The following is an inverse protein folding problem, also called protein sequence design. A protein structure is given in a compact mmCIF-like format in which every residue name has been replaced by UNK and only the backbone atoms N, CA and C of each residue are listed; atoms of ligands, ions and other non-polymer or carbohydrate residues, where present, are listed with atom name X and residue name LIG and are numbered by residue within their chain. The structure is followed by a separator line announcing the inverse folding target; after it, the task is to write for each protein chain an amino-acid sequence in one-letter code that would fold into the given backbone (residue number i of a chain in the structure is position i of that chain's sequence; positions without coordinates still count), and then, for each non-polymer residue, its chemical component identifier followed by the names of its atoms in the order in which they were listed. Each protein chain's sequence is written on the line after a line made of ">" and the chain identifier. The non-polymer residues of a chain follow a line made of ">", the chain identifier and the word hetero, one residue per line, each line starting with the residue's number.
data_IF_407550472824
#
_entry.id   IF_407550472824
#
_cell.length_a   1.000
_cell.length_b   1.000
_cell.length_c   1.000
_cell.angle_alpha   90.00
_cell.angle_beta   90.00
_cell.angle_gamma   90.00
#
_symmetry.space_group_name_H-M   'P 1'
#
loop_
_entity.id
_entity.type
_entity.pdbx_description
1 polymer ?
#
# COMPACT_ATOMS: atom_id res chain seq x y z
N UNK A 1 42.78 17.15 2.09
CA UNK A 1 42.33 17.86 0.86
C UNK A 1 41.52 16.74 -0.15
N UNK A 2 42.10 15.68 -0.50
CA UNK A 2 41.53 14.60 -1.69
C UNK A 2 40.47 13.80 -1.04
N UNK A 3 40.29 13.47 0.19
CA UNK A 3 39.27 13.03 1.06
C UNK A 3 37.78 14.03 1.57
N UNK A 4 38.22 15.06 1.53
CA UNK A 4 36.92 15.78 1.66
C UNK A 4 36.11 16.21 -0.01
N UNK A 5 36.96 16.12 -0.92
CA UNK A 5 36.21 16.25 -2.22
C UNK A 5 35.67 15.47 -3.09
N UNK A 6 35.73 13.55 -2.31
CA UNK A 6 35.04 12.63 -2.63
C UNK A 6 34.26 12.11 -1.75
N UNK A 7 34.31 12.18 -0.47
CA UNK A 7 33.55 12.23 1.00
C UNK A 7 32.60 13.22 1.01
N UNK A 8 32.65 14.78 1.19
CA UNK A 8 31.71 15.96 0.96
C UNK A 8 30.44 15.36 0.07
N UNK A 9 30.42 15.41 -1.53
CA UNK A 9 29.27 15.09 -1.74
C UNK A 9 28.16 13.46 -1.36
N UNK A 10 29.26 12.26 -0.98
CA UNK A 10 28.90 11.22 -0.41
C UNK A 10 27.99 11.19 0.62
N UNK A 11 28.56 11.97 1.91
CA UNK A 11 28.38 12.47 3.01
C UNK A 11 26.78 13.18 2.97
N UNK A 12 26.33 13.97 1.61
CA UNK A 12 24.98 14.98 1.41
C UNK A 12 24.62 13.89 1.57
N UNK A 13 24.55 12.92 0.12
CA UNK A 13 23.82 11.76 -0.39
C UNK A 13 23.38 11.36 0.98
N UNK A 14 24.29 10.35 2.41
CA UNK A 14 23.94 9.76 3.17
C UNK A 14 22.98 10.68 4.11
N UNK A 15 22.79 11.74 4.32
CA UNK A 15 22.36 12.85 5.16
C UNK A 15 20.95 13.04 4.34
N UNK A 16 21.11 13.44 3.26
CA UNK A 16 19.56 13.02 2.44
C UNK A 16 18.69 12.20 2.21
N UNK A 17 19.32 11.12 2.28
CA UNK A 17 18.80 9.58 2.28
C UNK A 17 18.06 9.20 3.60
N UNK A 18 18.59 9.57 5.11
CA UNK A 18 18.06 9.76 6.61
C UNK A 18 17.05 10.46 6.47
N UNK A 19 17.02 11.72 6.09
CA UNK A 19 16.44 12.63 5.85
C UNK A 19 15.03 12.22 5.88
N UNK A 20 14.75 11.60 3.93
CA UNK A 20 13.90 11.10 3.25
C UNK A 20 13.26 10.56 4.14
N UNK A 21 14.01 9.72 4.91
CA UNK A 21 13.27 8.39 5.59
C UNK A 21 12.77 8.80 7.17
N UNK A 22 13.48 9.71 6.99
CA UNK A 22 12.77 9.89 8.79
C UNK A 22 11.19 11.08 8.21
N UNK A 23 11.50 11.57 7.42
CA UNK A 23 10.57 12.51 6.68
C UNK A 23 9.09 11.60 6.36
N UNK A 24 8.89 10.51 5.92
CA UNK A 24 8.20 9.32 5.41
C UNK A 24 7.75 8.84 6.94
N UNK A 25 8.66 8.33 8.07
CA UNK A 25 8.18 7.89 8.87
C UNK A 25 7.25 9.45 9.65
N UNK A 26 7.41 10.35 10.18
CA UNK A 26 6.81 11.58 10.85
C UNK A 26 5.80 11.68 9.79
N UNK A 27 5.61 11.31 8.42
CA UNK A 27 4.25 11.82 7.90
C UNK A 27 3.83 10.42 8.22
N UNK A 28 3.56 9.37 8.45
CA UNK A 28 2.24 8.31 8.81
C UNK A 28 2.42 8.27 9.99
N UNK A 29 3.03 9.06 10.98
CA UNK A 29 2.42 9.31 12.03
C UNK A 29 1.89 10.44 12.34
N UNK A 30 1.48 11.67 11.17
CA UNK A 30 1.05 12.69 11.75
C UNK A 30 0.29 13.38 10.69
N UNK A 31 -0.36 12.71 9.63
CA UNK A 31 -1.04 12.82 8.27
C UNK A 31 -1.53 11.64 8.27
N UNK A 32 -2.85 11.81 7.48
CA UNK A 32 -3.42 10.34 7.36
C UNK A 32 -4.12 11.41 5.60
N UNK A 33 -4.73 10.05 5.19
CA UNK A 33 -5.57 10.60 3.85
C UNK A 33 -4.50 10.89 2.85
N UNK A 34 -5.34 12.34 2.16
CA UNK A 34 -4.54 12.61 0.70
C UNK A 34 -3.48 13.55 1.23
N UNK A 35 -2.48 13.67 2.35
CA UNK A 35 -1.83 14.69 2.56
C UNK A 35 -0.47 13.80 2.68
N UNK A 36 -1.01 12.73 3.81
CA UNK A 36 0.28 11.36 3.50
C UNK A 36 0.81 10.86 2.07
N UNK A 37 -0.10 10.53 1.52
CA UNK A 37 0.16 10.22 -0.44
C UNK A 37 0.98 11.44 -0.76
N UNK A 38 0.89 13.10 -0.90
CA UNK A 38 2.02 13.47 -1.29
C UNK A 38 3.08 13.25 -0.40
N UNK A 39 3.02 13.42 0.51
CA UNK A 39 4.47 13.40 1.65
C UNK A 39 5.43 11.95 0.72
N UNK A 40 4.54 11.00 0.56
CA UNK A 40 5.16 9.93 0.07
C UNK A 40 5.87 9.47 -1.67
N UNK A 41 4.94 11.05 -2.33
CA UNK A 41 5.68 11.28 -3.29
C UNK A 41 7.31 11.90 -3.29
N UNK A 42 7.39 13.10 -2.16
CA UNK A 42 8.11 13.59 -2.33
C UNK A 42 9.27 13.06 -1.65
N UNK A 43 8.81 12.52 -0.32
CA UNK A 43 10.20 11.94 0.67
C UNK A 43 9.31 10.28 0.23
N UNK A 44 10.07 9.61 -0.86
CA UNK A 44 10.07 8.62 -0.64
C UNK A 44 11.04 7.22 0.45
N UNK A 45 10.10 6.16 0.41
CA UNK A 45 10.37 5.34 1.83
C UNK A 45 11.75 4.59 1.19
N UNK A 46 12.80 5.04 1.90
CA UNK A 46 14.32 4.94 1.37
C UNK A 46 15.04 4.03 2.79
N UNK A 47 14.61 3.88 3.63
CA UNK A 47 14.42 2.84 4.75
C UNK A 47 12.97 2.26 5.39
N UNK A 48 12.57 0.67 5.02
CA UNK A 48 11.36 0.29 5.70
C UNK A 48 11.40 0.64 6.53
N UNK A 49 9.87 1.40 6.80
CA UNK A 49 9.23 1.73 8.28
C UNK A 49 9.26 0.55 9.06
N UNK A 50 9.14 -0.24 9.01
CA UNK A 50 8.75 -1.57 9.49
C UNK A 50 10.29 -1.62 10.31
N UNK A 51 11.14 -1.37 9.97
CA UNK A 51 12.45 -1.63 9.77
C UNK A 51 12.96 -0.80 11.00
N UNK A 52 12.47 1.14 10.78
CA UNK A 52 12.91 1.83 11.86
C UNK A 52 11.77 1.73 13.02
N UNK A 53 10.90 0.97 12.97
CA UNK A 53 10.34 0.94 14.48
C UNK A 53 10.54 -0.33 15.32
N UNK A 54 11.41 -1.27 14.48
CA UNK A 54 11.99 -2.81 15.64
C UNK A 54 12.26 -1.90 16.68
N UNK A 55 13.01 -3.01 17.69
CA UNK A 55 13.24 -2.88 18.90
C UNK A 55 14.87 -2.25 19.03
N UNK A 56 15.37 -1.53 19.70
CA UNK A 56 16.74 -0.90 20.23
C UNK A 56 17.14 -2.89 19.92
N UNK A 57 18.62 -2.67 19.50
CA UNK A 57 19.74 -2.05 18.69
C UNK A 57 19.17 -1.71 17.69
N UNK A 58 17.85 -2.58 16.71
CA UNK A 58 18.12 -3.07 15.61
C UNK A 58 17.52 -1.73 14.72
N UNK A 59 16.52 -0.97 14.90
CA UNK A 59 16.49 0.42 14.27
C UNK A 59 17.81 1.07 13.96
N UNK A 60 18.65 1.60 14.97
CA UNK A 60 19.57 2.13 15.15
C UNK A 60 20.97 1.93 14.30
N UNK A 61 21.05 0.54 14.05
CA UNK A 61 21.86 -0.10 13.43
C UNK A 61 21.75 -0.42 11.76
N UNK A 62 20.10 -0.55 11.18
CA UNK A 62 19.91 -0.16 10.14
C UNK A 62 19.85 0.83 9.53
N UNK A 63 19.60 2.33 10.57
CA UNK A 63 20.29 3.49 10.10
C UNK A 63 21.04 3.64 9.78
N UNK A 64 22.25 3.01 10.54
CA UNK A 64 23.91 3.50 10.14
C UNK A 64 23.74 2.53 9.17
N UNK A 65 23.69 1.03 8.96
CA UNK A 65 23.83 0.84 7.90
C UNK A 65 23.89 0.99 6.34
N UNK A 66 22.31 2.03 6.28
CA UNK A 66 22.11 1.99 5.49
C UNK A 66 22.60 3.56 5.04
N UNK A 67 22.88 4.42 5.59
CA UNK A 67 23.56 5.49 5.70
C UNK A 67 24.89 5.17 4.82
N UNK A 68 26.07 4.27 5.36
CA UNK A 68 27.23 3.51 4.72
C UNK A 68 27.11 3.09 3.38
N UNK A 69 26.16 2.56 3.19
CA UNK A 69 25.66 1.37 2.10
C UNK A 69 25.59 2.80 1.20
N UNK A 70 24.56 3.91 1.14
CA UNK A 70 24.99 4.74 0.32
C UNK A 70 25.81 5.82 -0.13
N UNK A 71 26.65 6.05 1.20
CA UNK A 71 27.86 6.96 1.18
C UNK A 71 28.91 6.21 0.38
N UNK A 72 28.59 4.62 0.25
CA UNK A 72 30.06 3.79 -0.10
C UNK A 72 29.91 3.70 -1.42
N UNK A 73 28.43 3.37 -1.68
CA UNK A 73 27.99 3.49 -3.13
C UNK A 73 28.21 4.83 -4.01
N UNK A 74 27.76 5.82 -3.49
CA UNK A 74 27.81 7.02 -3.91
C UNK A 74 29.48 7.35 -4.26
N UNK A 75 30.22 7.10 -3.28
CA UNK A 75 31.52 7.16 -3.10
C UNK A 75 32.58 6.43 -4.56
N UNK A 76 31.81 5.38 -4.71
CA UNK A 76 32.64 4.08 -5.72
C UNK A 76 32.09 4.81 -7.08
N UNK A 77 30.96 4.92 -7.24
CA UNK A 77 30.31 4.83 -8.46
C UNK A 77 31.24 6.94 -9.18
N UNK A 78 31.23 7.99 -8.21
CA UNK A 78 31.92 8.97 -8.63
C UNK A 78 33.23 8.91 -8.66
N UNK A 79 34.06 7.72 -8.39
CA UNK A 79 35.63 7.42 -8.62
C UNK A 79 35.78 6.86 -9.62
N UNK A 80 34.62 6.13 -10.11
CA UNK A 80 34.54 5.29 -11.42
C UNK A 80 34.46 6.39 -12.35
N UNK A 81 33.12 7.39 -12.47
CA UNK A 81 33.22 8.60 -13.39
C UNK A 81 34.00 9.63 -13.51
N UNK A 82 34.71 9.93 -12.48
CA UNK A 82 36.44 10.78 -12.78
C UNK A 82 37.48 10.15 -13.71
N UNK A 83 37.43 8.98 -14.13
CA UNK A 83 38.26 8.06 -15.15
C UNK A 83 37.92 8.96 -16.42
N UNK A 84 38.94 10.59 -16.67
CA UNK A 84 39.20 10.73 -18.26
C UNK A 84 39.94 9.57 -18.66
N UNK A 85 39.51 9.49 -20.37
CA UNK A 85 40.05 8.22 -21.14
C UNK A 85 41.07 8.93 -21.11
N UNK A 86 42.42 7.32 -20.86
CA UNK A 86 43.82 7.59 -20.58
C UNK A 86 44.54 7.19 -22.16
N UNK A 87 43.30 7.38 -23.27
CA UNK A 87 43.90 6.94 -24.38
C UNK A 87 44.33 8.12 -25.73
N UNK A 88 43.72 9.06 -25.83
CA UNK A 88 43.99 10.16 -26.59
C UNK A 88 45.63 10.55 -26.11
N UNK A 89 46.92 9.77 -25.97
CA UNK A 89 48.17 10.37 -25.14
C UNK A 89 48.75 9.47 -26.64
N UNK A 90 48.09 8.29 -27.23
CA UNK A 90 48.84 7.59 -28.34
C UNK A 90 48.79 8.04 -29.60
N UNK A 91 49.26 9.23 -30.07
CA UNK A 91 49.57 9.48 -31.64
C UNK A 91 49.08 9.60 -32.84
N UNK A 92 47.82 9.96 -32.91
CA UNK A 92 46.67 11.02 -34.19
C UNK A 92 47.65 12.15 -34.49
N UNK A 93 48.14 12.26 -34.98
CA UNK A 93 48.45 13.74 -35.36
C UNK A 93 47.79 14.64 -36.24
N UNK A 94 46.45 14.98 -35.70
CA UNK A 94 45.52 15.62 -37.05
C UNK A 94 45.64 16.60 -37.46
N UNK A 95 46.30 16.91 -38.72
CA UNK A 95 46.91 18.49 -39.12
C UNK A 95 45.61 19.67 -39.17
N UNK A 96 45.83 20.17 -38.21
CA UNK A 96 45.24 21.87 -37.92
C UNK A 96 44.53 21.88 -39.38
N UNK A 97 43.10 22.13 -38.92
CA UNK A 97 42.11 23.39 -40.02
C UNK A 97 41.81 24.36 -38.54
N UNK A 98 42.12 25.16 -38.83
CA UNK A 98 41.98 26.69 -38.00
C UNK A 98 40.53 27.19 -38.11
N UNK A 99 39.77 26.77 -36.70
CA UNK A 99 38.69 27.08 -36.11
C UNK A 99 38.82 27.72 -34.66
N UNK A 100 39.44 29.18 -34.49
CA UNK A 100 39.24 29.68 -32.99
C UNK A 100 38.16 29.70 -32.08
N UNK A 101 37.82 28.21 -31.87
CA UNK A 101 36.54 28.35 -30.90
C UNK A 101 37.14 28.66 -29.83
N UNK A 102 36.53 30.07 -29.21
CA UNK A 102 37.01 30.55 -28.31
C UNK A 102 37.59 29.83 -27.08
N UNK A 103 37.96 29.58 -25.73
CA UNK A 103 38.46 29.26 -24.52
C UNK A 103 36.86 29.04 -23.59
N UNK A 104 36.02 30.24 -23.82
CA UNK A 104 34.78 29.89 -22.91
C UNK A 104 33.84 28.92 -23.36
N UNK A 105 33.88 28.40 -24.75
CA UNK A 105 32.75 27.66 -25.08
C UNK A 105 32.86 26.01 -24.28
N UNK A 106 34.25 25.23 -24.75
CA UNK A 106 34.94 24.31 -24.46
C UNK A 106 34.62 23.97 -22.90
N UNK A 107 34.23 25.30 -21.93
CA UNK A 107 34.43 25.26 -20.14
C UNK A 107 32.73 24.80 -19.85
N UNK A 108 31.67 24.94 -20.65
CA UNK A 108 30.43 24.79 -20.31
C UNK A 108 30.08 23.55 -20.76
N UNK A 109 30.39 22.87 -21.80
CA UNK A 109 30.10 21.14 -22.53
C UNK A 109 30.38 20.52 -21.18
N UNK A 110 31.48 20.52 -20.36
CA UNK A 110 32.37 20.12 -19.48
C UNK A 110 31.78 19.55 -18.19
N UNK A 111 31.18 21.09 -17.74
CA UNK A 111 29.94 21.06 -16.44
C UNK A 111 28.97 20.15 -16.38
N UNK A 112 28.30 20.38 -17.61
CA UNK A 112 26.63 19.63 -17.62
C UNK A 112 26.81 18.00 -18.37
N UNK A 113 27.93 17.76 -18.23
CA UNK A 113 28.38 16.37 -18.28
C UNK A 113 28.74 15.84 -17.11
N UNK A 114 29.83 16.71 -16.81
CA UNK A 114 29.40 16.12 -15.09
C UNK A 114 28.90 15.75 -14.02
N UNK A 115 28.05 17.30 -14.30
CA UNK A 115 26.77 17.23 -13.57
C UNK A 115 26.00 15.88 -13.55
N UNK A 116 25.88 15.53 -14.89
CA UNK A 116 24.88 14.57 -15.69
C UNK A 116 25.30 12.86 -14.71
N UNK A 117 26.46 13.20 -15.05
CA UNK A 117 27.64 11.67 -14.29
C UNK A 117 27.49 11.63 -13.01
N UNK A 118 27.37 12.90 -12.07
CA UNK A 118 26.97 12.51 -10.84
C UNK A 118 25.70 12.30 -10.46
N UNK A 119 24.83 12.97 -11.01
CA UNK A 119 23.44 12.55 -10.48
C UNK A 119 23.13 11.40 -11.03
N UNK A 120 23.16 10.06 -11.94
CA UNK A 120 23.22 9.40 -12.15
C UNK A 120 24.00 8.35 -11.27
N UNK A 121 24.73 9.03 -10.49
CA UNK A 121 26.15 7.90 -9.54
C UNK A 121 24.73 7.93 -8.13
N UNK A 122 23.54 9.40 -8.29
CA UNK A 122 22.89 9.25 -6.87
C UNK A 122 21.68 8.49 -7.14
N UNK A 123 21.46 8.30 -8.25
CA UNK A 123 20.24 7.48 -8.82
C UNK A 123 21.10 5.80 -8.76
N UNK A 124 22.07 5.91 -9.51
CA UNK A 124 22.17 4.28 -9.37
C UNK A 124 22.84 3.75 -7.48
N UNK A 125 23.04 4.76 -7.00
CA UNK A 125 23.36 4.26 -5.51
C UNK A 125 22.24 4.09 -4.48
N UNK A 126 20.58 4.91 -4.96
CA UNK A 126 19.76 4.54 -4.17
C UNK A 126 19.11 3.44 -4.87
N UNK A 127 19.39 2.59 -5.87
CA UNK A 127 18.93 1.63 -6.59
C UNK A 127 19.58 0.51 -6.29
N UNK A 128 20.99 0.40 -5.87
CA UNK A 128 21.70 -0.42 -5.41
C UNK A 128 21.38 -1.04 -3.84
N UNK A 129 21.64 0.10 -3.21
CA UNK A 129 21.18 -0.26 -1.74
C UNK A 129 19.87 -1.51 -1.52
N UNK A 130 18.79 -1.06 -1.84
CA UNK A 130 18.18 -1.81 -1.43
C UNK A 130 17.83 -2.83 -2.48
N UNK A 131 18.53 -2.73 -3.65
CA UNK A 131 18.62 -3.69 -4.97
C UNK A 131 19.05 -5.28 -4.12
N UNK A 132 19.78 -5.10 -2.90
CA UNK A 132 20.43 -6.29 -2.59
C UNK A 132 19.87 -7.21 -1.73
N UNK A 133 19.09 -6.58 -0.54
CA UNK A 133 18.05 -7.27 0.36
C UNK A 133 16.80 -8.08 -0.95
N UNK A 134 16.18 -7.20 -1.86
CA UNK A 134 15.47 -8.11 -2.37
C UNK A 134 16.16 -9.09 -4.01
N UNK A 135 17.60 -9.28 -4.01
CA UNK A 135 18.19 -9.94 -4.80
C UNK A 135 18.23 -11.62 -3.74
N UNK A 136 18.14 -11.33 -2.45
CA UNK A 136 18.36 -12.47 -1.52
C UNK A 136 17.15 -12.89 -1.34
N UNK A 137 15.83 -12.06 -1.04
CA UNK A 137 14.43 -12.38 -0.99
C UNK A 137 14.19 -13.34 -2.24
N UNK A 138 14.53 -12.88 -3.35
CA UNK A 138 14.13 -13.39 -4.70
C UNK A 138 14.91 -14.77 -4.68
N UNK A 139 15.87 -14.87 -4.42
CA UNK A 139 16.68 -16.03 -3.98
C UNK A 139 15.72 -16.98 -3.35
N UNK A 140 15.56 -16.90 -2.32
CA UNK A 140 14.76 -17.49 -1.09
C UNK A 140 13.79 -17.98 -1.83
N UNK A 141 12.86 -17.28 -2.13
CA UNK A 141 11.62 -17.24 -2.87
C UNK A 141 11.60 -18.50 -4.00
N UNK A 142 12.67 -18.50 -4.60
CA UNK A 142 12.86 -19.34 -5.80
C UNK A 142 13.44 -20.58 -4.85
N UNK A 143 14.14 -20.62 -3.98
CA UNK A 143 14.38 -21.98 -3.32
C UNK A 143 13.08 -22.15 -2.52
N UNK A 144 12.18 -21.72 -2.12
CA UNK A 144 11.09 -22.52 -1.50
C UNK A 144 9.75 -22.59 -2.67
N UNK A 145 9.81 -22.19 -3.85
CA UNK A 145 8.75 -22.48 -4.83
C UNK A 145 7.66 -21.41 -4.57
N UNK A 146 8.25 -20.05 -3.96
CA UNK A 146 7.04 -19.29 -4.13
C UNK A 146 6.90 -18.01 -4.93
N UNK A 147 5.83 -17.43 -5.32
CA UNK A 147 5.70 -16.47 -6.38
C UNK A 147 5.76 -15.55 -5.35
N UNK A 148 6.86 -14.52 -5.65
CA UNK A 148 7.76 -13.19 -5.14
C UNK A 148 6.88 -12.24 -6.05
N UNK A 149 5.19 -12.22 -5.53
CA UNK A 149 4.85 -11.22 -6.37
C UNK A 149 4.57 -9.74 -5.62
N UNK A 150 4.47 -9.10 -6.43
CA UNK A 150 4.19 -7.15 -5.89
C UNK A 150 5.46 -6.51 -5.04
N UNK A 151 5.89 -7.26 -3.71
CA UNK A 151 6.51 -6.17 -3.21
C UNK A 151 8.25 -6.03 -3.54
N UNK A 152 9.05 -6.60 -4.55
CA UNK A 152 9.99 -6.43 -5.16
C UNK A 152 9.99 -4.50 -6.04
N UNK A 153 9.04 -4.81 -6.70
CA UNK A 153 8.98 -3.22 -7.56
C UNK A 153 8.86 -2.27 -6.66
N UNK A 154 8.23 -2.17 -5.88
CA UNK A 154 7.72 -0.84 -5.19
C UNK A 154 9.19 -0.53 -3.70
N UNK A 155 9.55 -1.51 -3.72
CA UNK A 155 10.85 -1.13 -2.78
C UNK A 155 11.72 -0.11 -3.55
N UNK A 156 12.38 -0.51 -4.85
CA UNK A 156 13.09 -0.23 -5.91
C UNK A 156 12.87 0.85 -6.30
N UNK A 157 11.32 1.05 -6.98
CA UNK A 157 10.95 2.28 -7.53
C UNK A 157 11.09 3.44 -6.57
N UNK A 158 10.39 3.24 -5.31
CA UNK A 158 10.81 4.54 -4.06
C UNK A 158 11.79 4.65 -3.91
N UNK A 159 13.26 3.54 -3.98
CA UNK A 159 14.82 4.16 -3.65
C UNK A 159 15.37 4.60 -5.09
N UNK A 160 14.74 4.12 -6.25
CA UNK A 160 15.39 4.63 -7.66
C UNK A 160 14.90 6.38 -7.83
N UNK A 161 13.37 6.90 -6.94
CA UNK A 161 12.85 7.99 -7.36
C UNK A 161 13.32 8.85 -6.30
N UNK A 162 13.89 8.28 -4.99
CA UNK A 162 14.66 8.98 -4.12
C UNK A 162 15.98 9.67 -5.28
N UNK A 163 17.01 9.08 -5.83
CA UNK A 163 18.19 9.38 -6.66
C UNK A 163 17.59 10.36 -7.75
N UNK A 164 15.74 10.46 -8.29
CA UNK A 164 15.98 11.38 -9.43
C UNK A 164 15.64 12.53 -8.54
N UNK A 165 15.24 12.61 -7.55
CA UNK A 165 14.41 14.67 -6.41
C UNK A 165 15.62 14.14 -6.12
N UNK A 166 16.25 13.69 -5.26
CA UNK A 166 17.56 14.36 -4.32
C UNK A 166 18.50 14.27 -5.43
N UNK A 167 18.89 13.55 -5.96
CA UNK A 167 20.41 13.21 -6.12
C UNK A 167 21.08 14.69 -7.01
N UNK A 168 20.21 15.76 -7.25
CA UNK A 168 20.71 16.24 -8.11
C UNK A 168 21.48 17.37 -6.93
N UNK A 169 21.24 17.55 -5.66
CA UNK A 169 21.88 18.46 -4.42
C UNK A 169 23.46 17.03 -4.71
N UNK A 170 23.58 16.55 -3.86
CA UNK A 170 25.13 15.72 -4.35
C UNK A 170 25.78 16.34 -5.14
N UNK A 171 25.18 16.14 -6.64
CA UNK A 171 25.74 16.33 -7.71
C UNK A 171 26.13 17.79 -8.13
N UNK A 172 25.21 18.70 -7.54
CA UNK A 172 26.03 20.45 -7.72
C UNK A 172 26.82 20.20 -6.91
N UNK A 173 27.46 19.66 -5.59
CA UNK A 173 28.03 19.42 -4.72
C UNK A 173 29.21 19.35 -5.13
N UNK A 174 29.47 18.17 -5.50
CA UNK A 174 30.30 17.57 -6.35
C UNK A 174 31.07 18.27 -7.85
N UNK A 175 30.12 18.90 -8.61
CA UNK A 175 30.90 20.08 -9.39
C UNK A 175 31.38 21.54 -8.71
N UNK A 176 30.47 21.94 -7.62
CA UNK A 176 31.17 22.58 -6.90
C UNK A 176 32.34 22.90 -6.40
N UNK A 177 33.12 21.41 -6.11
CA UNK A 177 33.98 21.49 -5.49
C UNK A 177 35.50 21.00 -6.42
N UNK A 178 34.70 21.10 -7.67
CA UNK A 178 36.08 20.57 -8.46
C UNK A 178 35.77 21.91 -9.16
N UNK A 179 35.40 23.04 -9.36
CA UNK A 179 35.74 24.25 -9.75
C UNK A 179 36.55 24.98 -9.21
N UNK A 180 36.48 24.74 -7.77
CA UNK A 180 37.09 25.10 -6.90
C UNK A 180 38.62 24.78 -6.88
N UNK A 181 38.87 23.78 -7.58
CA UNK A 181 40.44 22.86 -7.65
C UNK A 181 41.33 23.13 -8.15
N UNK A 182 42.62 23.75 -8.12
CA UNK A 182 43.42 23.25 -9.43
C UNK A 182 44.05 21.73 -9.49
N UNK A 183 44.38 21.59 -10.67
CA UNK A 183 44.46 20.36 -10.77
C UNK A 183 45.20 19.43 -11.25
N UNK A 184 46.46 19.62 -10.85
CA UNK A 184 47.67 19.05 -10.51
C UNK A 184 47.86 17.43 -10.17
N UNK A 185 47.37 16.71 -9.24
CA UNK A 185 47.50 15.04 -8.90
C UNK A 185 45.89 14.71 -8.81
N UNK A 186 45.78 13.93 -10.12
CA UNK A 186 44.78 12.74 -10.44
C UNK A 186 45.18 11.62 -10.03
N UNK A 187 45.80 10.78 -10.66
CA UNK A 187 46.21 9.17 -10.93
C UNK A 187 46.34 8.50 -9.61
N UNK A 188 47.00 9.21 -8.68
CA UNK A 188 47.04 7.76 -7.30
C UNK A 188 45.99 8.07 -6.39
N UNK A 189 44.94 8.96 -6.47
CA UNK A 189 44.25 9.16 -5.43
C UNK A 189 43.37 8.06 -6.04
N UNK A 190 42.35 7.42 -7.07
CA UNK A 190 41.49 6.92 -7.37
C UNK A 190 41.46 5.45 -6.93
N UNK A 191 42.95 4.44 -6.90
CA UNK A 191 42.65 3.37 -6.13
C UNK A 191 42.69 3.46 -4.71
N UNK A 192 43.15 4.58 -4.42
CA UNK A 192 42.76 4.64 -2.73
C UNK A 192 41.22 4.44 -2.10
N UNK A 193 40.71 5.33 -3.03
CA UNK A 193 39.30 6.08 -2.39
C UNK A 193 38.37 4.41 -3.35
N UNK A 194 38.19 3.91 -4.57
CA UNK A 194 37.48 3.00 -4.81
C UNK A 194 37.62 1.38 -4.05
N UNK A 195 38.61 1.11 -3.56
CA UNK A 195 38.63 0.14 -2.78
C UNK A 195 37.89 -0.30 -1.94
N UNK A 196 38.53 0.87 -0.56
CA UNK A 196 38.07 0.72 0.47
C UNK A 196 35.98 1.38 0.49
N UNK A 197 35.90 2.14 -0.72
CA UNK A 197 34.29 2.19 -0.90
C UNK A 197 33.37 0.99 -0.84
N UNK A 198 34.05 0.12 -1.95
CA UNK A 198 34.03 -1.08 -2.43
C UNK A 198 33.74 -1.98 -1.39
N UNK A 199 34.54 -1.78 -0.71
CA UNK A 199 34.75 -2.95 0.87
C UNK A 199 33.70 -2.48 1.66
N UNK A 200 33.44 -0.99 2.14
CA UNK A 200 32.23 -0.36 3.01
C UNK A 200 30.76 -0.68 2.65
N UNK A 201 30.75 -0.76 1.27
CA UNK A 201 29.43 -0.88 0.75
C UNK A 201 29.42 -2.29 1.15
N UNK A 202 30.37 -3.49 0.92
CA UNK A 202 30.12 -4.97 0.52
C UNK A 202 29.76 -5.49 2.18
N UNK A 203 30.73 -4.53 2.77
CA UNK A 203 30.21 -4.85 4.61
C UNK A 203 28.85 -4.53 5.00
N UNK A 204 28.42 -2.82 4.45
CA UNK A 204 27.27 -2.49 5.00
C UNK A 204 25.90 -3.47 4.27
N UNK A 205 25.82 -3.81 2.85
CA UNK A 205 24.99 -4.51 2.33
C UNK A 205 25.00 -5.65 2.83
N UNK A 206 26.03 -6.87 3.39
CA UNK A 206 26.39 -7.64 4.68
C UNK A 206 24.89 -7.70 5.74
N UNK A 207 25.60 -6.77 6.35
CA UNK A 207 25.04 -6.16 7.65
C UNK A 207 23.90 -5.89 7.63
N UNK A 208 22.97 -5.22 6.32
CA UNK A 208 21.92 -4.66 6.13
C UNK A 208 20.95 -6.51 6.27
N UNK A 209 21.69 -7.37 4.90
CA UNK A 209 21.11 -8.41 4.80
C UNK A 209 21.28 -9.26 6.27
N UNK A 210 21.92 -9.58 6.87
CA UNK A 210 22.06 -10.29 8.29
C UNK A 210 20.94 -9.61 9.14
N UNK A 211 20.76 -8.20 9.48
CA UNK A 211 20.14 -7.04 10.31
C UNK A 211 18.71 -6.97 10.16
N UNK A 212 17.94 -7.37 8.80
CA UNK A 212 16.83 -7.16 8.59
C UNK A 212 15.99 -8.42 9.12
N UNK A 213 15.80 -9.61 8.52
CA UNK A 213 15.09 -10.82 9.43
C UNK A 213 15.63 -10.81 10.95
N UNK A 214 16.48 -10.21 11.59
CA UNK A 214 16.65 -10.00 12.96
C UNK A 214 15.70 -8.95 13.88
N UNK A 215 15.80 -7.71 12.70
CA UNK A 215 14.62 -6.93 13.47
C UNK A 215 13.57 -7.16 12.89
N UNK A 216 12.90 -7.81 12.21
CA UNK A 216 11.72 -8.42 11.64
C UNK A 216 11.30 -9.30 12.82
N UNK A 217 12.05 -10.17 13.13
CA UNK A 217 11.93 -11.28 14.35
C UNK A 217 11.37 -10.82 15.43
N UNK A 218 12.55 -9.48 16.23
CA UNK A 218 12.27 -8.37 17.33
C UNK A 218 10.76 -7.80 17.01
N UNK A 219 10.82 -7.77 16.15
CA UNK A 219 9.20 -7.13 16.13
C UNK A 219 8.04 -7.69 16.07
N UNK A 220 8.25 -8.78 15.66
CA UNK A 220 7.15 -10.31 15.91
C UNK A 220 7.02 -10.69 17.36
N UNK A 221 8.20 -10.84 17.86
CA UNK A 221 8.09 -11.18 19.21
C UNK A 221 7.35 -10.24 20.46
N UNK A 222 7.32 -8.70 20.08
CA UNK A 222 6.56 -7.79 20.88
C UNK A 222 5.08 -8.35 20.01
N UNK A 223 4.85 -8.63 19.17
CA UNK A 223 3.18 -9.28 19.21
C UNK A 223 2.68 -10.43 20.32
N UNK A 224 1.89 -10.05 21.16
CA UNK A 224 1.25 -10.69 22.03
C UNK A 224 0.83 -11.72 21.31
N UNK A 225 1.78 -13.23 21.77
CA UNK A 225 1.47 -14.64 21.32
C UNK A 225 0.38 -15.19 22.37
N UNK A 226 -0.05 -14.29 22.79
CA UNK A 226 -1.84 -14.85 23.61
C UNK A 226 -2.64 -14.32 23.32
N UNK A 227 -3.75 -15.27 23.02
CA UNK A 227 -5.13 -14.60 22.52
C UNK A 227 -5.13 -13.58 23.40
N UNK A 228 -5.49 -12.42 23.16
CA UNK A 228 -6.00 -11.46 23.18
C UNK A 228 -7.29 -11.46 24.00
N UNK A 229 -7.35 -11.16 25.26
CA UNK A 229 -8.68 -11.23 25.90
C UNK A 229 -9.77 -10.99 25.09
N UNK A 230 -10.69 -12.26 24.26
CA UNK A 230 -11.71 -11.53 23.65
C UNK A 230 -12.30 -10.35 24.29
N UNK A 231 -12.76 -9.29 23.83
CA UNK A 231 -13.27 -7.92 24.37
C UNK A 231 -14.78 -8.58 24.76
N UNK A 232 -14.93 -8.87 26.03
CA UNK A 232 -16.26 -9.28 26.45
C UNK A 232 -17.22 -8.43 26.04
N UNK A 233 -18.33 -9.17 24.75
CA UNK A 233 -18.97 -7.99 24.03
C UNK A 233 -20.23 -7.35 25.26
N UNK A 234 -19.80 -6.24 25.61
CA UNK A 234 -20.33 -5.61 26.05
C UNK A 234 -21.86 -4.74 25.97
N UNK A 235 -22.45 -5.07 24.92
CA UNK A 235 -23.88 -4.71 23.77
C UNK A 235 -24.40 -6.12 24.05
N UNK A 236 -26.06 -6.18 23.90
CA UNK A 236 -26.65 -6.36 23.61
C UNK A 236 -26.57 -7.19 21.80
N UNK A 237 -26.99 -8.89 22.03
CA UNK A 237 -26.79 -9.29 20.84
C UNK A 237 -27.88 -9.21 20.06
N UNK A 238 -27.77 -9.37 18.86
CA UNK A 238 -28.86 -9.38 18.31
C UNK A 238 -29.88 -11.00 18.09
N UNK A 239 -31.09 -10.98 18.33
CA UNK A 239 -31.84 -12.12 18.96
C UNK A 239 -31.77 -12.97 17.24
N UNK A 240 -31.44 -14.42 17.45
CA UNK A 240 -31.43 -14.90 16.26
C UNK A 240 -32.49 -15.33 15.22
N UNK A 241 -33.97 -14.64 15.81
CA UNK A 241 -34.87 -14.82 15.32
C UNK A 241 -35.94 -13.03 15.76
N UNK A 242 -36.48 -12.64 14.80
CA UNK A 242 -37.61 -11.67 15.43
C UNK A 242 -37.83 -11.92 16.46
N UNK A 243 -38.62 -11.10 17.38
CA UNK A 243 -39.21 -11.31 18.50
C UNK A 243 -40.78 -10.90 18.16
N UNK A 244 -41.44 -11.84 18.52
CA UNK A 244 -43.09 -12.04 18.29
C UNK A 244 -43.41 -13.25 18.40
N UNK A 245 -45.06 -13.19 18.30
CA UNK A 245 -45.71 -14.98 17.90
C UNK A 245 -45.76 -14.64 16.04
N UNK A 246 -44.82 -16.20 15.73
CA UNK A 246 -44.97 -15.80 14.47
C UNK A 246 -45.57 -17.66 14.12
N UNK A 247 -46.58 -17.23 12.81
CA UNK A 247 -46.66 -18.50 12.73
C UNK A 247 -46.33 -18.84 10.80
N UNK A 248 -45.24 -19.24 11.03
CA UNK A 248 -44.53 -20.20 10.05
C UNK A 248 -45.51 -21.37 9.32
N UNK A 249 -45.45 -21.07 7.46
CA UNK A 249 -46.65 -21.85 6.48
C UNK A 249 -45.00 -23.24 6.26
N UNK A 250 -45.37 -24.44 7.02
CA UNK A 250 -44.60 -25.24 6.53
C UNK A 250 -43.81 -25.52 5.43
N UNK A 251 -44.51 -24.78 3.95
CA UNK A 251 -44.39 -24.43 2.83
C UNK A 251 -43.14 -23.50 2.63
N UNK A 252 -43.01 -23.11 3.81
CA UNK A 252 -41.99 -21.10 3.13
C UNK A 252 -40.65 -21.91 3.50
N UNK A 253 -39.54 -21.07 3.04
CA UNK A 253 -38.24 -21.25 2.82
C UNK A 253 -37.75 -21.31 4.22
N UNK A 254 -36.90 -22.24 4.87
CA UNK A 254 -36.26 -22.18 5.99
C UNK A 254 -34.96 -21.96 5.92
N UNK A 255 -34.30 -21.56 6.95
CA UNK A 255 -33.18 -21.12 6.87
C UNK A 255 -31.71 -21.65 6.45
N UNK A 256 -32.56 -23.04 6.93
CA UNK A 256 -31.46 -24.54 5.73
C UNK A 256 -31.44 -24.36 4.26
N UNK A 257 -32.34 -24.21 4.02
CA UNK A 257 -32.81 -23.91 2.42
C UNK A 257 -32.14 -22.70 1.76
N UNK A 258 -31.86 -21.76 1.79
CA UNK A 258 -31.70 -20.45 1.35
C UNK A 258 -30.30 -20.15 1.95
N UNK A 259 -29.16 -19.36 1.00
CA UNK A 259 -28.21 -19.30 1.18
C UNK A 259 -28.46 -17.47 1.07
N UNK A 260 -27.85 -16.64 2.07
CA UNK A 260 -28.04 -15.60 2.68
C UNK A 260 -27.26 -14.17 1.95
N UNK A 261 -27.31 -13.34 0.81
CA UNK A 261 -26.21 -12.62 0.16
C UNK A 261 -26.31 -11.01 0.40
N UNK A 262 -25.34 -10.57 0.52
CA UNK A 262 -25.47 -8.78 0.88
C UNK A 262 -24.28 -8.34 -0.40
N UNK A 263 -25.26 -7.10 -1.65
CA UNK A 263 -23.71 -6.77 -2.29
C UNK A 263 -23.85 -5.96 -1.66
N UNK A 264 -22.56 -4.98 -2.53
CA UNK A 264 -22.00 -3.64 -1.97
C UNK A 264 -22.70 -3.03 -1.84
N UNK A 265 -23.11 -1.60 -1.24
CA UNK A 265 -23.87 -0.38 -1.20
C UNK A 265 -23.58 0.43 -2.53
N UNK A 266 -24.51 0.93 -3.12
CA UNK A 266 -24.31 1.75 -3.87
C UNK A 266 -24.56 3.30 -3.65
N UNK A 267 -24.45 4.28 -3.82
CA UNK A 267 -24.18 5.62 -3.31
C UNK A 267 -24.55 6.83 -4.22
N UNK A 268 -25.59 6.94 -4.02
CA UNK A 268 -26.43 8.32 -4.91
C UNK A 268 -26.76 9.43 -4.25
N UNK A 269 -26.65 10.89 -3.90
CA UNK A 269 -27.38 12.08 -3.76
C UNK A 269 -27.82 11.65 -2.17
N UNK A 270 -27.21 11.15 -1.52
CA UNK A 270 -26.87 11.31 -0.05
C UNK A 270 -27.33 10.22 0.46
N UNK A 271 -28.18 9.57 -0.68
CA UNK A 271 -28.78 7.65 0.28
C UNK A 271 -27.87 6.83 -0.49
N UNK A 272 -28.24 5.66 0.08
CA UNK A 272 -27.34 4.71 -0.57
C UNK A 272 -27.74 3.47 -0.12
N UNK A 273 -27.88 2.23 -0.74
CA UNK A 273 -28.94 1.35 -0.79
C UNK A 273 -27.91 -0.25 -0.96
N UNK A 274 -28.27 -1.03 -0.94
CA UNK A 274 -27.43 -2.65 -1.46
C UNK A 274 -28.76 -3.28 -1.55
N UNK A 275 -28.41 -4.55 -2.38
CA UNK A 275 -29.25 -5.83 -2.44
C UNK A 275 -28.93 -6.69 -1.74
N UNK A 276 -30.15 -7.42 -1.21
CA UNK A 276 -29.96 -8.40 -0.43
C UNK A 276 -30.69 -9.47 -1.54
N UNK A 277 -30.12 -10.89 -1.63
CA UNK A 277 -29.96 -12.60 -2.31
C UNK A 277 -30.37 -13.12 -1.55
N UNK A 278 -31.49 -14.39 -1.64
CA UNK A 278 -31.60 -15.54 -1.13
C UNK A 278 -31.49 -16.59 -2.32
N UNK A 279 -30.80 -17.27 -1.97
CA UNK A 279 -30.86 -18.07 -2.99
C UNK A 279 -31.24 -19.70 -2.65
N UNK A 280 -32.04 -20.73 -3.20
CA UNK A 280 -32.37 -21.52 -2.75
C UNK A 280 -31.37 -22.51 -2.56
N UNK A 281 -30.10 -23.14 -1.94
CA UNK A 281 -29.39 -24.21 -1.88
C UNK A 281 -29.85 -25.64 -1.83
N UNK A 282 -31.46 -25.70 -1.42
CA UNK A 282 -31.99 -26.94 -1.31
C UNK A 282 -32.00 -27.56 -2.68
N UNK A 283 -32.71 -29.34 -2.84
CA UNK A 283 -32.99 -29.81 -3.34
C UNK A 283 -34.51 -30.02 -3.56
N UNK A 284 -34.98 -28.51 -3.29
CA UNK A 284 -36.74 -28.71 -3.44
C UNK A 284 -37.18 -27.29 -3.56
N UNK A 285 -38.26 -26.90 -4.17
CA UNK A 285 -39.01 -25.75 -4.19
C UNK A 285 -39.52 -25.41 -3.12
N UNK A 286 -39.19 -24.02 -2.43
CA UNK A 286 -39.75 -23.73 -1.08
C UNK A 286 -40.58 -22.21 -2.00
N UNK A 287 -41.64 -21.68 -0.48
CA UNK A 287 -42.13 -20.33 -1.03
C UNK A 287 -41.56 -19.43 -0.19
N UNK A 288 -41.39 -18.19 -0.69
CA UNK A 288 -40.99 -17.19 0.41
C UNK A 288 -42.18 -15.85 -0.39
N UNK A 289 -42.71 -15.24 0.73
CA UNK A 289 -43.55 -14.49 0.36
C UNK A 289 -43.69 -13.17 1.44
N UNK A 290 -43.62 -12.21 1.37
CA UNK A 290 -43.28 -10.82 2.10
C UNK A 290 -41.94 -10.13 2.10
N UNK A 291 -41.78 -9.43 3.12
CA UNK A 291 -40.19 -8.69 3.47
C UNK A 291 -39.67 -9.57 4.01
N UNK A 292 -37.65 -9.08 4.27
CA UNK A 292 -36.60 -9.68 5.04
C UNK A 292 -37.35 -9.43 6.02
N UNK A 293 -36.75 -10.35 7.14
CA UNK A 293 -36.56 -9.71 8.32
C UNK A 293 -35.02 -9.53 8.49
N UNK A 294 -34.55 -8.23 9.53
CA UNK A 294 -33.62 -7.72 8.85
C UNK A 294 -33.04 -6.97 10.21
N UNK A 295 -31.87 -7.35 10.52
CA UNK A 295 -31.25 -6.50 12.32
C UNK A 295 -29.82 -6.15 12.16
N UNK A 296 -29.56 -5.55 12.85
CA UNK A 296 -28.13 -4.85 12.51
C UNK A 296 -27.27 -5.47 13.79
N UNK A 297 -25.73 -5.40 13.43
CA UNK A 297 -25.00 -5.33 14.36
C UNK A 297 -23.45 -4.59 14.19
N UNK A 298 -22.75 -4.12 15.15
CA UNK A 298 -21.63 -3.74 15.07
C UNK A 298 -20.73 -4.57 14.90
N UNK A 299 -19.37 -4.19 14.27
CA UNK A 299 -18.05 -5.48 13.92
C UNK A 299 -18.05 -6.65 15.37
N UNK A 300 -18.28 -6.31 15.97
CA UNK A 300 -18.26 -6.81 17.92
C UNK A 300 -19.48 -7.79 17.86
N UNK A 301 -20.77 -7.89 16.68
CA UNK A 301 -21.86 -8.68 17.37
C UNK A 301 -22.89 -7.62 17.90
N UNK A 302 -23.11 -6.17 18.28
CA UNK A 302 -23.74 -5.61 19.01
C UNK A 302 -25.00 -4.97 18.51
N UNK A 303 -25.94 -5.59 18.85
CA UNK A 303 -27.36 -5.14 18.21
C UNK A 303 -27.20 -3.55 17.96
N UNK A 304 -27.53 -3.18 16.90
CA UNK A 304 -27.57 -1.25 16.44
C UNK A 304 -29.30 -1.24 16.88
N UNK A 305 -29.44 0.14 17.02
CA UNK A 305 -31.16 0.45 17.31
C UNK A 305 -31.47 0.81 16.29
N UNK A 306 -32.27 0.49 15.24
CA UNK A 306 -32.22 0.25 13.84
C UNK A 306 -33.64 0.12 13.56
N UNK A 307 -34.58 1.24 13.15
CA UNK A 307 -36.01 1.15 12.86
C UNK A 307 -35.97 0.67 11.28
N UNK A 308 -36.93 -0.33 10.79
CA UNK A 308 -36.94 -1.24 9.76
C UNK A 308 -38.78 -0.58 8.75
N UNK A 309 -38.40 0.16 7.97
CA UNK A 309 -39.61 0.75 7.87
C UNK A 309 -39.82 -0.13 5.92
N UNK A 310 -40.96 -0.37 5.82
CA UNK A 310 -41.37 -1.25 4.53
C UNK A 310 -41.88 -0.30 3.14
N UNK A 311 -41.34 -0.70 2.94
CA UNK A 311 -41.49 0.15 1.25
C UNK A 311 -40.30 0.63 0.21
N UNK A 312 -40.67 1.17 -0.70
CA UNK A 312 -39.64 1.69 -1.88
C UNK A 312 -38.35 2.20 -1.47
N UNK A 313 -37.15 2.01 -2.15
CA UNK A 313 -35.97 2.56 -1.45
C UNK A 313 -35.39 3.68 -3.25
N UNK A 314 -34.23 4.22 -2.97
CA UNK A 314 -33.87 4.90 -4.08
C UNK A 314 -33.56 4.33 -5.52
N UNK A 315 -33.19 2.75 -5.39
CA UNK A 315 -33.44 2.16 -6.18
C UNK A 315 -34.04 1.26 -6.83
N UNK A 316 -35.30 1.55 -6.54
CA UNK A 316 -36.74 1.32 -7.12
C UNK A 316 -37.86 1.42 -6.51
N UNK A 317 -39.03 1.33 -6.67
CA UNK A 317 -40.37 1.10 -6.18
C UNK A 317 -40.25 -0.37 -5.41
N UNK A 318 -41.34 -0.22 -4.01
CA UNK A 318 -41.55 -1.49 -3.80
C UNK A 318 -42.12 -2.21 -4.49
N UNK A 319 -42.14 -3.46 -5.03
CA UNK A 319 -43.12 -4.34 -5.74
C UNK A 319 -44.50 -5.00 -4.75
N UNK A 320 -44.49 -4.54 -3.91
CA UNK A 320 -45.30 -5.37 -2.03
C UNK A 320 -45.17 -6.44 -2.46
N UNK A 321 -45.72 -7.10 -1.31
CA UNK A 321 -45.70 -8.50 -0.89
C UNK A 321 -46.25 -9.69 -2.54
N UNK A 322 -45.94 -10.23 -2.98
CA UNK A 322 -46.14 -11.49 -3.82
C UNK A 322 -45.67 -12.97 -2.92
N UNK A 323 -46.37 -14.06 -3.24
CA UNK A 323 -46.02 -15.42 -3.41
C UNK A 323 -45.40 -15.83 -4.31
N UNK A 324 -43.70 -16.10 -3.92
CA UNK A 324 -42.25 -16.46 -5.09
C UNK A 324 -42.44 -17.61 -4.34
N UNK A 325 -42.42 -18.67 -5.90
CA UNK A 325 -41.97 -19.83 -5.00
C UNK A 325 -40.86 -20.30 -6.07
N UNK A 326 -39.33 -20.34 -5.26
CA UNK A 326 -37.95 -20.66 -5.56
C UNK A 326 -37.64 -21.80 -5.61
N UNK A 327 -37.30 -21.87 -6.95
CA UNK A 327 -37.00 -23.18 -7.50
C UNK A 327 -35.53 -23.36 -6.70
N UNK A 328 -35.00 -24.61 -6.87
CA UNK A 328 -33.64 -24.80 -6.89
C UNK A 328 -32.65 -24.37 -7.31
N UNK A 329 -31.89 -23.20 -7.11
CA UNK A 329 -31.10 -22.91 -7.67
C UNK A 329 -30.99 -21.68 -7.97
N UNK A 330 -32.48 -21.32 -7.86
CA UNK A 330 -32.89 -20.01 -8.13
C UNK A 330 -32.76 -19.05 -7.01
N UNK A 331 -32.89 -17.66 -7.39
CA UNK A 331 -32.80 -16.78 -6.45
C UNK A 331 -33.74 -15.50 -6.36
N UNK A 332 -34.06 -14.63 -5.20
CA UNK A 332 -34.98 -13.39 -5.01
C UNK A 332 -33.89 -12.62 -4.40
N UNK A 333 -34.71 -11.47 -4.39
CA UNK A 333 -33.84 -10.00 -4.27
C UNK A 333 -34.52 -9.40 -3.21
N UNK A 334 -34.16 -8.29 -2.62
CA UNK A 334 -34.76 -7.48 -1.95
C UNK A 334 -34.09 -6.03 -1.41
N UNK A 335 -34.20 -5.32 -1.42
CA UNK A 335 -33.51 -4.34 -1.67
C UNK A 335 -33.58 -3.20 0.05
N UNK A 336 -32.25 -3.15 0.45
CA UNK A 336 -32.24 -2.58 1.63
C UNK A 336 -31.70 -0.73 1.16
N UNK A 337 -32.45 0.32 1.42
CA UNK A 337 -32.40 1.54 1.28
C UNK A 337 -31.83 2.63 2.32
N UNK A 338 -31.51 3.56 2.65
CA UNK A 338 -31.17 4.18 3.48
C UNK A 338 -30.88 5.63 3.38
N UNK A 339 -30.50 6.74 4.29
CA UNK A 339 -29.74 8.02 4.28
C UNK A 339 -28.21 7.82 4.56
N UNK A 340 -27.19 8.47 3.64
CA UNK A 340 -25.91 8.26 4.38
C UNK A 340 -26.20 9.02 6.10
N UNK A 341 -25.77 7.96 6.56
CA UNK A 341 -25.72 8.18 8.16
C UNK A 341 -24.29 8.94 9.17
N UNK A 342 -23.74 10.03 9.93
CA UNK A 342 -22.67 10.35 10.50
C UNK A 342 -21.98 9.00 11.08
N UNK A 343 -20.61 8.79 11.20
CA UNK A 343 -19.37 7.63 11.62
C UNK A 343 -18.63 8.33 12.46
N UNK A 344 -18.81 9.56 12.42
CA UNK A 344 -17.33 9.90 13.48
C UNK A 344 -18.13 9.73 14.77
N UNK A 345 -17.15 8.81 16.04
CA UNK A 345 -17.19 8.04 17.22
C UNK A 345 -18.90 7.40 17.32
N UNK A 346 -19.16 6.71 16.37
CA UNK A 346 -20.47 5.69 16.10
C UNK A 346 -20.07 4.52 15.97
N UNK A 347 -20.43 3.49 16.38
CA UNK A 347 -20.24 2.17 15.76
C UNK A 347 -21.03 2.00 14.24
N UNK A 348 -20.62 1.83 13.26
CA UNK A 348 -21.47 1.09 12.37
C UNK A 348 -21.65 -0.18 12.10
N UNK A 349 -22.68 -0.18 11.70
CA UNK A 349 -22.88 -2.29 11.02
C UNK A 349 -22.20 -3.04 10.22
N UNK A 350 -21.56 -3.91 10.90
CA UNK A 350 -20.82 -4.31 10.28
C UNK A 350 -20.89 -5.97 9.90
N UNK A 351 -22.39 -6.39 10.62
CA UNK A 351 -22.79 -7.68 10.21
C UNK A 351 -24.65 -6.58 9.98
N UNK A 352 -25.28 -7.97 8.96
CA UNK A 352 -26.71 -7.68 8.82
C UNK A 352 -27.13 -9.15 8.65
N UNK A 353 -28.28 -9.01 9.75
CA UNK A 353 -28.86 -10.32 10.20
C UNK A 353 -29.75 -10.58 9.35
N UNK A 354 -30.15 -11.04 8.49
CA UNK A 354 -30.98 -11.48 7.27
C UNK A 354 -31.65 -13.03 7.39
N UNK A 355 -33.12 -13.06 7.49
CA UNK A 355 -34.35 -13.65 7.08
C UNK A 355 -34.95 -13.73 6.19
N UNK A 356 -35.43 -14.68 5.56
CA UNK A 356 -36.43 -14.72 4.74
C UNK A 356 -37.58 -14.29 4.98
N UNK A 357 -38.05 -14.20 6.50
CA UNK A 357 -39.40 -13.29 6.75
C UNK A 357 -39.48 -13.55 8.42
N UNK A 358 -39.92 -12.58 8.51
CA UNK A 358 -39.95 -12.61 10.50
C UNK A 358 -40.78 -13.55 11.18
N UNK A 359 -39.79 -14.53 12.36
CA UNK A 359 -40.05 -15.50 12.77
C UNK A 359 -39.11 -16.93 12.23
N UNK A 360 -38.20 -16.38 10.72
CA UNK A 360 -37.39 -17.40 10.62
C UNK A 360 -35.81 -17.07 11.47
N UNK A 361 -35.36 -18.47 10.81
CA UNK A 361 -33.42 -17.68 11.73
C UNK A 361 -32.85 -17.04 10.87
N UNK A 362 -32.38 -15.70 11.39
CA UNK A 362 -31.13 -14.93 11.00
C UNK A 362 -30.18 -15.32 10.50
N UNK A 363 -29.26 -15.62 9.17
CA UNK A 363 -28.23 -15.40 9.05
C UNK A 363 -27.32 -13.99 9.11
N UNK A 364 -26.31 -14.67 9.60
CA UNK A 364 -25.33 -13.39 9.52
C UNK A 364 -24.27 -13.05 8.31
N UNK A 365 -24.63 -12.21 7.80
CA UNK A 365 -23.59 -11.60 6.49
C UNK A 365 -22.92 -10.30 6.36
N UNK A 366 -21.94 -10.39 6.08
CA UNK A 366 -20.72 -9.20 6.10
C UNK A 366 -21.27 -8.27 5.48
N UNK A 367 -21.28 -6.91 5.81
CA UNK A 367 -21.59 -5.84 5.33
C UNK A 367 -20.98 -4.35 5.73
N UNK A 368 -20.21 -3.94 4.45
CA UNK A 368 -19.55 -2.44 4.86
C UNK A 368 -20.85 -1.39 4.43
N UNK A 369 -21.28 -1.18 5.62
CA UNK A 369 -22.42 0.25 5.73
C UNK A 369 -21.97 1.57 7.13
N UNK A 370 -22.70 2.97 6.41
CA UNK A 370 -22.57 3.50 7.35
C UNK A 370 -23.88 3.78 8.22
N UNK A 371 -24.30 2.85 8.39
CA UNK A 371 -25.26 2.55 9.38
C UNK A 371 -25.31 2.57 10.57
N UNK A 372 -25.59 3.18 11.26
CA UNK A 372 -25.56 3.98 13.23
C UNK A 372 -26.34 3.57 13.85
N UNK A 373 -27.26 3.37 13.03
CA UNK A 373 -28.74 3.46 13.74
C UNK A 373 -29.84 4.10 13.24
N UNK A 374 -31.00 4.52 13.65
CA UNK A 374 -31.69 5.41 12.63
C UNK A 374 -32.79 4.68 11.80
N UNK A 375 -33.44 4.85 10.99
CA UNK A 375 -34.27 4.17 9.82
C UNK A 375 -33.48 3.91 8.73
N UNK A 376 -34.22 2.40 8.02
CA UNK A 376 -33.79 2.20 7.15
C UNK A 376 -35.28 1.77 6.34
N UNK A 377 -34.93 1.97 4.82
CA UNK A 377 -36.10 0.84 4.07
C UNK A 377 -35.94 -0.09 3.52
N UNK A 378 -36.51 -1.08 3.44
CA UNK A 378 -36.22 -2.34 2.96
C UNK A 378 -38.26 -2.67 1.82
N UNK A 379 -37.43 -3.44 0.43
CA UNK A 379 -38.78 -3.46 -0.02
C UNK A 379 -39.05 -5.41 0.17
N UNK A 380 -40.16 -5.28 -0.38
CA UNK A 380 -40.39 -7.49 -0.73
C UNK A 380 -39.75 -7.75 -1.41
N UNK A 381 -39.76 -8.81 -1.78
CA UNK A 381 -38.93 -9.67 -2.23
C UNK A 381 -39.43 -10.33 -3.87
N UNK A 382 -38.45 -10.17 -4.84
CA UNK A 382 -39.08 -9.95 -5.89
C UNK A 382 -37.91 -11.52 -6.57
N UNK A 383 -37.98 -11.69 -7.58
CA UNK A 383 -37.41 -11.90 -8.64
C UNK A 383 -36.82 -11.27 -9.29
N UNK A 384 -35.20 -11.62 -9.76
CA UNK A 384 -34.24 -10.75 -10.27
C UNK A 384 -34.69 -10.16 -11.23
N UNK A 385 -34.11 -9.12 -11.42
CA UNK A 385 -34.37 -8.18 -13.34
C UNK A 385 -33.56 -9.33 -14.16
N UNK A 386 -34.40 -10.07 -14.97
CA UNK A 386 -33.43 -10.73 -16.26
C UNK A 386 -32.11 -9.75 -16.72
N UNK A 387 -30.74 -9.86 -16.49
CA UNK A 387 -30.18 -9.54 -17.15
C UNK A 387 -29.88 -9.36 -18.87
N UNK A 388 -31.05 -8.43 -19.19
CA UNK A 388 -31.02 -8.70 -20.85
C UNK A 388 -29.37 -7.82 -20.99
N UNK A 389 -28.84 -9.30 -21.61
CA UNK A 389 -27.33 -9.03 -21.72
C UNK A 389 -27.07 -7.90 -22.58
N UNK A 390 -27.08 -6.47 -22.75
CA UNK A 390 -26.60 -5.52 -23.05
C UNK A 390 -25.17 -5.24 -22.81
N UNK A 391 -24.49 -5.98 -23.72
CA UNK A 391 -22.85 -5.42 -23.86
C UNK A 391 -23.45 -4.63 -24.97
N UNK A 392 -23.13 -3.30 -24.51
CA UNK A 392 -23.02 -2.13 -24.86
C UNK A 392 -21.46 -1.84 -25.32
N UNK A 393 -21.41 -2.11 -26.53
CA UNK A 393 -19.62 -1.80 -27.54
C UNK A 393 -19.46 -0.64 -27.11
#
# INVERSE_FOLDING_TARGET
>A
MRLIRAGLPAAVAALLWLVSGGLELLGRQTLSGPKGHVLSLVAPETIPVQELTAPAPWSFLLIVLSMLAIFAAYAGLAAIVRREPLDNAAGVVAPYSGSVAGPSQQRLGNTATAFAAYWLCAVASGFLVPAIPVVIELLNAVVEQQTPIGLVAERVAGAAQWGLLYGWIPAAVAVAIETMGNSDHRVFARRMIAIPAAALFLIAAIGLTLAAPQAHAAVQAQIPTGPAPEPIPTGTPVPGVAPGEWQADPLWCTAGQLEMTAGTPDAATGHRALVMRATNVSDAACILEGYPDVAFADVYSNALDVSVDHGGTMLGSDPGVTRIEVEPGAAVVSTLGWSAMPTAGLETAGWLHLAAYAGAQRQMVTVETDITGGSVSVTAWATPPTETGEVSD
#
